data_IF_877110300385
#
_entry.id   IF_877110300385
#
_cell.length_a   1.000
_cell.length_b   1.000
_cell.length_c   1.000
_cell.angle_alpha   90.00
_cell.angle_beta   90.00
_cell.angle_gamma   90.00
#
_symmetry.space_group_name_H-M   'P 1'
#
loop_
_entity.id
_entity.type
_entity.pdbx_description
1 polymer ?
#
# COMPACT_ATOMS: atom_id res chain seq x y z
N UNK A 1 -1.89 22.62 -15.23
CA UNK A 1 -2.27 22.49 -13.60
C UNK A 1 -1.89 21.35 -13.72
N UNK A 2 -1.06 20.74 -12.57
CA UNK A 2 -0.13 19.44 -12.33
C UNK A 2 -1.72 18.88 -11.91
N UNK A 3 -1.52 16.97 -12.18
CA UNK A 3 -2.43 16.24 -11.47
C UNK A 3 -1.82 16.19 -10.00
N UNK A 4 -2.86 15.91 -8.98
CA UNK A 4 -2.88 15.87 -7.62
C UNK A 4 -3.18 14.07 -7.44
N UNK A 5 -1.93 13.82 -6.57
CA UNK A 5 -2.00 12.58 -6.35
C UNK A 5 -2.33 12.39 -4.90
N UNK A 6 -3.48 11.58 -4.29
CA UNK A 6 -3.33 11.23 -2.85
C UNK A 6 -2.51 9.85 -2.41
N UNK A 7 -1.53 10.30 -2.11
CA UNK A 7 -0.81 8.80 -1.85
C UNK A 7 -0.94 8.45 -0.21
N UNK A 8 -1.20 7.50 0.22
CA UNK A 8 -1.46 6.89 1.77
C UNK A 8 -0.04 6.36 1.90
N UNK A 9 0.25 6.35 3.04
CA UNK A 9 1.54 5.77 3.57
C UNK A 9 2.40 6.36 2.87
N UNK A 10 3.09 7.66 2.78
CA UNK A 10 3.70 8.30 2.54
C UNK A 10 4.99 7.75 3.43
N UNK A 11 5.12 7.98 4.72
CA UNK A 11 6.02 7.90 5.76
C UNK A 11 6.62 6.67 5.35
N UNK A 12 6.22 5.59 4.92
CA UNK A 12 6.69 4.19 4.51
C UNK A 12 8.05 4.00 3.70
N UNK A 13 8.25 3.31 3.84
CA UNK A 13 9.79 2.59 3.38
C UNK A 13 9.22 2.70 1.37
N UNK A 14 8.34 1.67 1.04
CA UNK A 14 7.42 1.87 -0.54
C UNK A 14 6.65 3.69 -0.53
N UNK A 15 6.02 3.96 0.33
CA UNK A 15 5.55 5.44 0.05
C UNK A 15 6.03 6.20 -0.03
N UNK A 16 7.36 5.72 0.73
CA UNK A 16 8.69 7.35 0.24
C UNK A 16 8.86 7.42 -1.25
N UNK A 17 9.42 6.16 -1.42
CA UNK A 17 9.87 6.09 -2.96
C UNK A 17 8.58 6.65 -4.11
N UNK A 18 7.42 5.80 -3.74
CA UNK A 18 6.54 6.03 -4.65
C UNK A 18 6.08 8.26 -4.96
N UNK A 19 6.41 8.48 -3.36
CA UNK A 19 6.16 9.82 -3.31
C UNK A 19 7.69 10.40 -3.98
N UNK A 20 8.79 10.04 -3.91
CA UNK A 20 9.66 10.89 -4.79
C UNK A 20 9.42 10.61 -6.21
N UNK A 21 9.04 9.35 -6.48
CA UNK A 21 8.90 9.28 -8.20
C UNK A 21 7.93 9.93 -8.70
N UNK A 22 6.71 10.34 -7.84
CA UNK A 22 5.64 11.58 -8.12
C UNK A 22 6.23 13.06 -8.24
N UNK A 23 6.96 12.97 -7.01
CA UNK A 23 6.78 14.42 -7.36
C UNK A 23 8.14 14.33 -8.28
N UNK A 24 9.30 13.64 -8.70
CA UNK A 24 9.89 13.88 -9.56
C UNK A 24 9.24 13.97 -11.57
N UNK A 25 8.04 12.76 -11.55
CA UNK A 25 7.38 12.96 -12.32
C UNK A 25 6.09 14.17 -12.91
N UNK A 26 6.56 15.43 -11.78
CA UNK A 26 5.87 16.52 -12.13
C UNK A 26 4.93 16.42 -11.22
N UNK A 27 4.05 15.52 -10.74
CA UNK A 27 2.64 15.47 -10.11
C UNK A 27 2.69 16.51 -8.94
N UNK A 28 1.38 16.76 -8.20
CA UNK A 28 1.37 17.41 -6.79
C UNK A 28 0.87 16.14 -6.01
N UNK A 29 1.68 16.21 -4.93
CA UNK A 29 1.75 14.83 -4.15
C UNK A 29 1.16 15.04 -2.46
N UNK A 30 -0.09 14.55 -2.16
CA UNK A 30 -1.20 14.94 -0.91
C UNK A 30 -0.43 13.39 -0.27
N UNK A 31 0.24 13.20 0.34
CA UNK A 31 0.92 12.53 1.48
C UNK A 31 0.15 12.32 2.95
N UNK A 32 -0.23 11.24 2.81
CA UNK A 32 -0.74 10.89 4.43
C UNK A 32 -0.11 10.08 5.47
N UNK A 33 -0.04 11.16 6.43
CA UNK A 33 0.47 10.45 8.20
C UNK A 33 -0.20 10.64 8.69
N UNK A 34 0.12 9.43 9.52
CA UNK A 34 -0.81 9.56 11.03
C UNK A 34 -0.55 10.62 11.75
N UNK A 35 0.22 11.05 11.87
CA UNK A 35 0.29 12.48 12.71
C UNK A 35 1.64 13.53 11.82
N UNK A 36 1.08 14.83 11.79
CA UNK A 36 1.83 15.81 11.43
C UNK A 36 3.69 15.64 11.31
N UNK A 37 3.74 15.11 13.01
CA UNK A 37 4.99 15.65 13.49
C UNK A 37 6.22 14.34 12.86
N UNK A 38 5.25 13.73 12.08
CA UNK A 38 6.38 12.71 10.62
C UNK A 38 6.28 13.40 9.55
N UNK A 39 5.83 14.76 9.10
CA UNK A 39 5.66 15.50 7.83
C UNK A 39 6.97 16.03 7.26
N UNK A 40 7.66 16.95 8.18
CA UNK A 40 8.87 17.60 8.58
C UNK A 40 10.01 16.57 7.55
N UNK A 41 10.00 15.33 8.72
CA UNK A 41 10.96 14.71 8.85
C UNK A 41 10.46 13.65 7.02
N UNK A 42 9.46 13.55 6.65
CA UNK A 42 9.06 12.75 5.40
C UNK A 42 9.92 13.94 3.98
N UNK A 43 9.54 15.32 4.50
CA UNK A 43 9.64 16.44 3.43
C UNK A 43 11.10 16.33 3.58
N UNK A 44 12.14 16.82 4.54
CA UNK A 44 13.34 16.72 4.46
C UNK A 44 14.13 15.34 3.68
N UNK A 45 13.32 14.15 4.18
CA UNK A 45 13.76 13.25 3.20
C UNK A 45 14.00 13.26 1.63
N UNK A 46 12.38 13.31 1.48
CA UNK A 46 12.48 13.65 -0.27
C UNK A 46 13.55 14.51 -0.94
N UNK A 47 12.91 16.03 0.11
CA UNK A 47 14.35 16.88 -0.26
C UNK A 47 15.74 16.85 -0.38
N UNK A 48 16.05 15.79 0.12
CA UNK A 48 17.78 15.59 0.33
C UNK A 48 17.57 14.44 -0.77
N UNK A 49 16.66 13.39 -1.57
CA UNK A 49 16.48 12.12 -2.38
C UNK A 49 16.04 13.26 -3.68
N UNK A 50 16.53 14.21 -3.72
CA UNK A 50 16.65 15.40 -4.93
C UNK A 50 14.57 16.20 -5.39
N UNK A 51 13.90 15.80 -4.74
CA UNK A 51 12.64 15.74 -5.01
C UNK A 51 12.17 17.39 -4.72
N UNK A 52 11.88 18.25 -5.77
CA UNK A 52 10.47 19.30 -5.48
C UNK A 52 10.21 18.94 -4.55
N UNK A 53 10.41 19.74 -3.68
CA UNK A 53 9.09 19.25 -1.84
C UNK A 53 8.15 20.15 -2.16
N UNK A 54 8.09 21.46 -2.89
CA UNK A 54 6.96 22.39 -2.96
C UNK A 54 5.81 22.29 -3.76
N UNK A 55 5.62 21.14 -4.38
CA UNK A 55 4.56 20.11 -4.63
C UNK A 55 3.62 19.13 -3.64
N UNK A 56 4.52 19.01 -2.62
CA UNK A 56 4.15 17.81 -1.53
C UNK A 56 3.25 18.65 -0.25
N UNK A 57 2.09 18.60 -0.25
CA UNK A 57 1.39 18.62 1.21
C UNK A 57 0.80 17.14 1.83
N UNK A 58 0.37 17.51 3.14
CA UNK A 58 0.49 16.15 4.41
C UNK A 58 -1.30 16.52 4.56
N UNK A 59 -1.48 15.96 4.69
CA UNK A 59 -3.16 15.00 5.66
C UNK A 59 -2.62 14.29 6.44
N UNK A 60 -3.56 14.09 7.70
CA UNK A 60 -3.88 12.98 8.73
C UNK A 60 -5.10 12.24 8.43
N UNK A 61 -4.83 11.17 8.23
CA UNK A 61 -5.57 9.89 8.23
C UNK A 61 -5.16 9.04 8.83
N UNK A 62 -5.67 8.21 9.55
CA UNK A 62 -5.76 6.64 10.24
C UNK A 62 -6.21 5.50 9.32
N UNK A 63 -6.40 4.50 9.00
CA UNK A 63 -7.12 3.53 8.72
C UNK A 63 -8.26 3.13 9.51
N UNK A 64 -8.17 3.23 11.27
CA UNK A 64 -9.58 2.90 11.74
C UNK A 64 -10.38 4.02 11.79
N UNK A 65 -10.35 5.30 11.68
CA UNK A 65 -10.32 6.58 11.69
C UNK A 65 -11.36 7.19 10.32
N UNK A 66 -12.72 7.37 10.38
CA UNK A 66 -13.33 7.89 9.28
C UNK A 66 -13.17 9.60 8.72
N UNK A 67 -12.35 10.25 9.99
CA UNK A 67 -12.33 11.85 9.94
C UNK A 67 -11.22 11.94 9.07
N UNK A 68 -11.50 12.54 7.70
CA UNK A 68 -10.45 13.28 6.87
C UNK A 68 -10.25 12.66 5.47
N UNK A 69 -10.70 11.62 5.44
CA UNK A 69 -10.68 10.43 4.12
C UNK A 69 -11.10 11.30 2.99
N UNK A 70 -12.74 11.98 2.79
CA UNK A 70 -13.58 12.47 2.20
C UNK A 70 -12.62 14.11 1.58
N UNK A 71 -12.41 14.55 2.61
CA UNK A 71 -11.87 15.90 2.62
C UNK A 71 -10.06 15.68 1.82
N UNK A 72 -9.42 14.66 2.23
CA UNK A 72 -7.98 14.81 1.48
C UNK A 72 -8.28 13.79 0.15
N UNK A 73 -9.53 13.74 -0.67
CA UNK A 73 -9.57 13.05 -1.91
C UNK A 73 -10.35 14.37 -2.91
N UNK A 74 -10.18 16.10 -2.03
CA UNK A 74 -10.20 16.98 -2.68
C UNK A 74 -10.00 17.24 -3.67
N UNK A 75 -9.81 16.87 -5.16
CA UNK A 75 -8.98 17.65 -6.61
C UNK A 75 -7.89 16.76 -6.80
N UNK A 76 -8.20 15.50 -6.18
CA UNK A 76 -6.97 14.62 -6.35
C UNK A 76 -7.82 13.92 -7.83
N UNK A 77 -7.18 13.86 -8.66
CA UNK A 77 -7.30 12.72 -10.10
C UNK A 77 -6.82 11.63 -9.59
N UNK A 78 -5.88 11.17 -8.97
CA UNK A 78 -5.87 9.87 -8.36
C UNK A 78 -5.36 9.34 -7.09
N UNK A 79 -5.72 8.37 -6.66
CA UNK A 79 -5.17 7.88 -5.37
C UNK A 79 -4.03 6.72 -5.70
N UNK A 80 -3.31 6.51 -4.77
CA UNK A 80 -2.30 5.91 -4.27
C UNK A 80 -2.70 5.37 -2.93
N UNK A 81 -3.10 3.94 -2.54
CA UNK A 81 -3.13 3.23 -1.42
C UNK A 81 -2.34 2.38 -0.89
N UNK A 82 -0.99 2.68 -0.60
CA UNK A 82 -0.07 2.21 -0.43
C UNK A 82 -0.09 2.11 1.20
N UNK A 83 -0.86 2.86 2.36
CA UNK A 83 -1.04 2.62 4.03
C UNK A 83 -1.66 1.15 4.13
N UNK A 84 -0.77 0.17 4.62
CA UNK A 84 -1.34 -0.65 5.53
C UNK A 84 -0.18 -1.14 6.89
N UNK A 85 -0.94 -2.03 7.75
CA UNK A 85 -0.38 -2.53 9.07
C UNK A 85 0.54 -3.49 8.56
N UNK A 86 1.80 -3.60 8.90
CA UNK A 86 2.54 -3.98 8.60
C UNK A 86 3.09 -4.13 10.08
N UNK A 87 3.59 -5.88 10.23
CA UNK A 87 4.32 -5.58 11.61
C UNK A 87 5.31 -7.29 11.39
N UNK A 88 6.85 -7.24 11.67
CA UNK A 88 7.52 -8.54 11.97
C UNK A 88 7.50 -9.51 12.67
N UNK A 89 6.76 -9.21 13.50
CA UNK A 89 6.04 -10.81 14.71
C UNK A 89 4.33 -11.01 14.15
N UNK A 90 3.83 -12.28 14.40
CA UNK A 90 2.68 -11.74 13.95
C UNK A 90 1.81 -11.76 15.36
N UNK A 91 0.94 -10.38 15.48
CA UNK A 91 0.05 -10.29 16.51
C UNK A 91 -0.29 -12.08 17.30
N UNK A 92 -0.59 -12.03 18.10
CA UNK A 92 -1.54 -12.68 18.95
C UNK A 92 -3.00 -13.15 18.66
N UNK A 93 -3.52 -11.59 18.22
CA UNK A 93 -5.20 -11.28 18.13
C UNK A 93 -4.79 -10.98 16.59
N UNK A 94 -4.93 -12.06 15.33
CA UNK A 94 -4.88 -11.47 13.45
C UNK A 94 -6.22 -10.42 13.10
N UNK A 95 -6.51 -9.95 14.24
CA UNK A 95 -7.73 -8.98 13.90
C UNK A 95 -6.67 -7.33 14.05
N UNK A 96 -5.87 -7.25 14.79
CA UNK A 96 -4.94 -6.55 14.62
C UNK A 96 -4.37 -6.24 13.65
N UNK A 97 -4.25 -7.06 13.19
CA UNK A 97 -3.90 -6.69 11.35
C UNK A 97 -5.16 -6.72 10.33
N UNK A 98 -6.29 -7.67 10.55
CA UNK A 98 -6.76 -8.03 9.36
C UNK A 98 -7.99 -6.17 9.91
N UNK A 99 -8.19 -6.18 10.54
CA UNK A 99 -9.35 -4.90 11.04
C UNK A 99 -8.60 -3.47 10.55
N UNK A 100 -7.77 -3.27 10.41
CA UNK A 100 -6.62 -2.13 10.14
C UNK A 100 -6.71 -2.12 8.42
N UNK A 101 -6.28 -3.02 8.16
CA UNK A 101 -6.27 -3.49 6.59
C UNK A 101 -7.25 -2.88 5.34
N UNK A 102 -8.88 -4.07 6.18
CA UNK A 102 -9.59 -4.14 5.57
C UNK A 102 -10.60 -2.72 5.64
N UNK A 103 -10.56 -1.89 6.71
CA UNK A 103 -10.98 -1.04 6.99
C UNK A 103 -10.24 0.23 6.44
N UNK A 104 -9.22 0.22 6.33
CA UNK A 104 -8.48 1.16 5.74
C UNK A 104 -8.39 1.33 4.02
N UNK A 105 -8.53 0.26 3.44
CA UNK A 105 -9.26 -0.05 1.81
C UNK A 105 -10.56 0.09 2.21
N UNK A 106 -11.53 -0.58 2.83
CA UNK A 106 -12.92 0.72 2.72
C UNK A 106 -12.68 1.88 2.27
N UNK A 107 -12.38 2.71 3.38
CA UNK A 107 -11.85 4.09 3.58
C UNK A 107 -11.77 4.73 2.40
N UNK A 108 -10.32 4.55 1.93
CA UNK A 108 -9.89 5.05 1.05
C UNK A 108 -10.49 4.72 -0.36
N UNK A 109 -10.74 3.26 -0.94
CA UNK A 109 -11.65 3.30 -1.80
C UNK A 109 -13.30 3.68 -2.22
N UNK A 110 -13.88 3.74 -0.63
CA UNK A 110 -15.15 4.92 -0.86
C UNK A 110 -14.63 6.21 -0.70
N UNK A 111 -14.02 6.84 -0.27
CA UNK A 111 -13.63 8.25 -0.66
C UNK A 111 -13.48 8.22 -1.86
N UNK A 112 -12.97 7.41 -3.12
CA UNK A 112 -12.36 7.73 -4.10
C UNK A 112 -13.64 7.60 -4.81
N UNK A 113 -14.65 6.79 -4.56
CA UNK A 113 -15.50 6.93 -5.40
C UNK A 113 -16.45 7.92 -5.47
N UNK A 114 -16.66 8.18 -4.08
CA UNK A 114 -17.52 9.49 -3.81
C UNK A 114 -17.00 10.66 -4.50
N UNK A 115 -15.82 10.64 -4.90
CA UNK A 115 -14.78 11.91 -5.00
C UNK A 115 -14.87 11.87 -6.92
N UNK A 116 -15.37 10.45 -7.27
CA UNK A 116 -15.33 10.39 -8.77
C UNK A 116 -13.29 10.31 -8.78
N UNK A 117 -12.74 9.85 -7.93
CA UNK A 117 -10.94 9.64 -8.83
C UNK A 117 -11.02 8.87 -9.96
N UNK A 118 -9.68 9.61 -10.90
CA UNK A 118 -10.09 8.81 -12.26
C UNK A 118 -9.51 6.95 -11.90
N UNK A 119 -8.47 7.08 -11.76
CA UNK A 119 -7.77 5.75 -11.11
C UNK A 119 -6.98 5.60 -9.45
N UNK A 120 -7.48 4.71 -9.06
CA UNK A 120 -7.38 3.91 -7.97
C UNK A 120 -5.71 2.98 -8.32
N UNK A 121 -5.23 3.30 -7.61
CA UNK A 121 -3.82 1.83 -6.89
C UNK A 121 -3.50 1.41 -5.63
N UNK A 122 -3.76 0.10 -6.06
CA UNK A 122 -3.75 -0.35 -4.73
C UNK A 122 -2.32 -1.50 -4.05
N UNK A 123 -1.95 -0.77 -3.24
CA UNK A 123 -1.13 -2.06 -2.95
C UNK A 123 -1.37 -2.97 -1.85
N UNK A 124 -0.93 -4.26 -2.71
CA UNK A 124 -1.83 -5.56 -1.98
C UNK A 124 -0.36 -6.39 -2.07
N UNK A 125 -0.36 -7.14 -2.22
CA UNK A 125 0.73 -8.32 -2.06
C UNK A 125 0.70 -9.66 -2.60
N UNK A 126 1.94 -10.60 -3.28
CA UNK A 126 1.69 -11.74 -3.25
C UNK A 126 1.40 -12.05 -2.42
N UNK A 127 1.23 -11.80 -1.03
CA UNK A 127 0.63 -12.87 0.08
C UNK A 127 -1.20 -13.12 -0.47
N UNK A 128 -1.60 -12.47 -0.93
CA UNK A 128 -2.96 -11.79 -1.28
C UNK A 128 -3.46 -13.46 -2.33
N UNK A 129 -2.06 -13.61 -2.86
CA UNK A 129 -2.49 -14.80 -4.39
C UNK A 129 -1.81 -15.95 -4.02
N UNK A 130 -0.82 -16.51 -2.69
CA UNK A 130 0.22 -17.75 -3.11
C UNK A 130 0.08 -18.94 -1.83
N UNK A 131 -1.25 -18.40 -1.14
CA UNK A 131 -1.75 -19.68 -0.21
C UNK A 131 -2.83 -19.98 0.09
N UNK A 132 -2.28 -21.39 0.41
CA UNK A 132 -3.51 -22.60 0.71
C UNK A 132 -4.29 -23.09 -0.74
N UNK A 133 -3.30 -23.36 -1.79
CA UNK A 133 -3.48 -23.88 -3.03
C UNK A 133 -3.33 -25.31 -3.07
N UNK A 134 -3.94 -26.58 -3.24
CA UNK A 134 -3.37 -27.78 -3.34
C UNK A 134 -2.54 -28.16 -4.43
N UNK A 135 -2.03 -28.87 -3.92
CA UNK A 135 -0.50 -29.26 -5.09
C UNK A 135 0.59 -28.05 -5.04
N UNK A 136 1.74 -29.11 -5.20
CA UNK A 136 3.44 -28.75 -5.05
C UNK A 136 3.60 -27.48 -6.09
N UNK A 137 2.83 -27.52 -7.20
CA UNK A 137 3.84 -26.99 -8.37
C UNK A 137 2.74 -26.35 -9.30
N UNK A 138 2.18 -25.27 -9.04
CA UNK A 138 1.05 -24.62 -9.71
C UNK A 138 1.61 -23.24 -10.16
N UNK A 139 1.39 -22.75 -11.55
CA UNK A 139 1.62 -21.23 -11.71
C UNK A 139 0.74 -20.76 -11.31
N UNK A 140 0.71 -19.96 -10.30
CA UNK A 140 0.00 -19.02 -9.88
C UNK A 140 -0.10 -17.27 -10.86
N UNK A 141 -1.64 -16.75 -10.67
CA UNK A 141 -1.49 -15.18 -11.83
C UNK A 141 -2.15 -14.49 -9.97
N UNK A 142 -2.66 -13.57 -11.06
CA UNK A 142 -3.17 -12.59 -10.44
C UNK A 142 -4.58 -13.03 -10.42
N UNK A 143 -5.79 -14.04 -11.41
CA UNK A 143 -6.74 -14.29 -11.27
C UNK A 143 -6.68 -15.47 -9.86
N UNK A 144 -5.68 -15.57 -9.20
CA UNK A 144 -5.81 -16.41 -7.97
C UNK A 144 -5.70 -16.37 -6.52
N UNK A 145 -6.44 -16.98 -5.65
CA UNK A 145 -6.79 -16.04 -4.67
C UNK A 145 -6.06 -17.26 -3.66
N UNK A 146 -5.26 -16.48 -2.10
CA UNK A 146 -5.04 -17.05 -1.07
C UNK A 146 -6.28 -17.75 -0.85
N UNK A 147 -6.01 -18.72 0.16
CA UNK A 147 -7.62 -18.90 0.54
C UNK A 147 -7.53 -18.91 1.91
N UNK A 148 -8.45 -17.28 2.18
CA UNK A 148 -8.29 -16.70 3.89
C UNK A 148 -8.22 -18.33 5.18
N UNK A 149 -8.93 -18.91 4.64
CA UNK A 149 -9.40 -20.68 5.36
C UNK A 149 -8.38 -21.41 5.50
N UNK A 150 -7.61 -21.53 4.89
CA UNK A 150 -6.51 -22.56 4.74
C UNK A 150 -5.77 -22.46 6.30
N UNK A 151 -5.50 -23.49 7.42
CA UNK A 151 -4.57 -23.25 8.50
C UNK A 151 -3.31 -22.86 8.05
N UNK A 152 -2.66 -22.68 7.07
CA UNK A 152 -1.58 -22.56 6.73
C UNK A 152 -1.16 -21.07 6.41
N UNK A 153 -2.25 -20.34 5.91
CA UNK A 153 -2.27 -18.77 5.69
C UNK A 153 -2.26 -18.01 7.04
N UNK A 154 -1.06 -17.37 6.88
CA UNK A 154 -0.74 -16.56 8.02
C UNK A 154 -1.72 -15.19 8.00
N UNK A 155 -1.40 -14.82 9.25
CA UNK A 155 -2.27 -13.65 9.61
C UNK A 155 -2.19 -12.25 8.07
N UNK A 156 -1.25 -12.06 8.22
CA UNK A 156 -0.65 -11.30 7.21
C UNK A 156 -1.44 -11.62 5.84
N UNK A 157 -1.06 -12.87 5.37
CA UNK A 157 -1.52 -12.88 3.53
C UNK A 157 -2.76 -12.78 4.15
N UNK A 158 -4.14 -13.22 4.98
CA UNK A 158 -5.15 -12.96 5.04
C UNK A 158 -5.47 -11.53 5.33
N UNK A 159 -5.04 -10.76 5.86
CA UNK A 159 -4.94 -9.52 6.08
C UNK A 159 -4.97 -9.34 4.76
N UNK A 160 -4.24 -8.77 3.79
CA UNK A 160 -3.90 -8.96 2.26
C UNK A 160 -5.14 -8.94 1.26
N UNK A 161 -5.19 -10.30 1.75
CA UNK A 161 -6.42 -10.99 0.85
C UNK A 161 -8.15 -10.53 1.06
N UNK A 162 -7.96 -10.19 2.23
CA UNK A 162 -9.43 -9.63 2.18
C UNK A 162 -9.60 -8.25 2.21
N UNK A 163 -8.59 -7.44 2.46
CA UNK A 163 -8.35 -6.12 1.91
C UNK A 163 -8.21 -5.38 0.68
N UNK A 164 -7.49 -6.74 -0.33
CA UNK A 164 -7.83 -6.92 -1.85
C UNK A 164 -9.34 -7.12 -2.26
N UNK A 165 -9.84 -8.08 -1.48
CA UNK A 165 -11.33 -8.60 -2.45
C UNK A 165 -12.43 -7.43 -1.41
N UNK A 166 -12.13 -6.88 -0.57
CA UNK A 166 -12.92 -5.69 -0.23
C UNK A 166 -12.97 -4.43 -1.71
N UNK A 167 -11.61 -4.17 -1.66
CA UNK A 167 -11.62 -3.00 -2.69
C UNK A 167 -12.15 -3.86 -4.15
N UNK A 168 -11.86 -4.43 -4.73
CA UNK A 168 -12.77 -5.18 -5.75
C UNK A 168 -13.95 -5.29 -5.56
N UNK A 169 -14.62 -5.37 -4.41
CA UNK A 169 -16.13 -5.53 -4.21
C UNK A 169 -16.52 -4.56 -4.56
N UNK A 170 -15.96 -3.36 -3.30
CA UNK A 170 -16.30 -1.85 -3.62
C UNK A 170 -16.27 -1.34 -5.02
N UNK A 171 -15.43 -1.70 -5.44
CA UNK A 171 -15.45 -0.99 -7.29
C UNK A 171 -15.69 -1.30 -8.35
N UNK A 172 -16.43 -3.12 -7.73
CA UNK A 172 -17.41 -3.00 -8.76
C UNK A 172 -18.95 -2.84 -8.66
N UNK A 173 -19.20 -2.89 -7.02
CA UNK A 173 -20.56 -2.38 -6.71
C UNK A 173 -20.44 -0.97 -7.16
N UNK A 174 -19.79 -0.28 -7.32
CA UNK A 174 -19.90 1.20 -7.68
C UNK A 174 -19.65 1.19 -9.10
N UNK A 175 -20.01 0.07 -10.17
CA UNK A 175 -19.73 -0.21 -11.74
C UNK A 175 -18.12 0.81 -12.24
N UNK A 176 -17.53 0.52 -10.99
CA UNK A 176 -15.86 1.06 -11.57
C UNK A 176 -14.93 0.40 -11.25
N UNK A 177 -15.45 -1.01 -11.90
CA UNK A 177 -14.16 -2.31 -11.64
C UNK A 177 -12.45 -1.69 -12.21
N UNK A 178 -12.93 -1.10 -13.67
CA UNK A 178 -11.83 -1.26 -14.73
C UNK A 178 -10.84 -0.06 -13.92
N UNK A 179 -11.34 1.19 -13.08
CA UNK A 179 -10.48 1.94 -12.82
C UNK A 179 -9.82 1.92 -11.35
N UNK A 180 -9.71 0.71 -10.58
CA UNK A 180 -8.98 -0.09 -9.68
C UNK A 180 -7.61 -0.92 -10.87
N UNK A 181 -6.40 -0.49 -10.50
CA UNK A 181 -5.21 -1.53 -10.81
C UNK A 181 -4.96 -1.87 -8.99
N UNK A 182 -4.24 -2.93 -8.95
CA UNK A 182 -3.96 -3.39 -7.76
C UNK A 182 -2.56 -3.96 -8.38
N UNK A 183 -1.31 -4.01 -7.34
CA UNK A 183 -0.23 -4.31 -7.49
C UNK A 183 0.24 -5.28 -6.26
N UNK A 184 0.26 -6.56 -6.64
CA UNK A 184 1.03 -7.65 -5.94
C UNK A 184 2.56 -7.78 -5.36
N UNK A 185 3.19 -7.59 -4.93
CA UNK A 185 4.61 -7.09 -4.60
C UNK A 185 4.44 -8.20 -3.95
N UNK A 186 6.19 -8.81 -4.22
CA UNK A 186 6.37 -9.92 -3.47
C UNK A 186 7.74 -8.91 -2.10
N UNK A 187 8.96 -9.63 -2.52
CA UNK A 187 9.79 -8.71 -0.67
C UNK A 187 10.05 -7.46 -1.60
N UNK A 188 9.83 -6.83 -1.09
CA UNK A 188 10.54 -5.23 -1.97
C UNK A 188 11.57 -4.67 -1.04
N UNK A 189 12.73 -4.87 -1.62
CA UNK A 189 14.39 -4.23 -1.75
C UNK A 189 14.59 -3.21 -2.24
N UNK A 190 15.26 -2.57 -1.87
CA UNK A 190 15.42 -0.91 -2.06
C UNK A 190 16.86 -0.35 -1.02
N UNK A 191 17.36 0.99 -1.98
CA UNK A 191 18.14 1.77 -0.73
C UNK A 191 17.40 2.30 -0.06
N UNK A 192 17.36 2.93 0.96
CA UNK A 192 16.91 3.79 2.22
C UNK A 192 16.76 5.22 1.43
N UNK A 193 16.15 6.04 1.51
CA UNK A 193 15.82 7.40 1.22
C UNK A 193 16.46 8.21 2.53
N UNK A 194 16.37 7.50 3.80
CA UNK A 194 16.95 8.06 5.10
C UNK A 194 17.16 6.70 5.92
N UNK A 195 17.73 6.82 6.94
CA UNK A 195 18.18 5.97 7.68
C UNK A 195 17.36 5.71 9.17
N UNK A 196 15.99 6.11 8.59
CA UNK A 196 14.66 5.87 9.46
C UNK A 196 13.14 6.39 8.96
N UNK A 197 13.34 6.28 7.56
CA UNK A 197 11.79 6.40 6.74
C UNK A 197 11.40 4.76 7.16
N UNK A 198 10.70 4.40 7.58
CA UNK A 198 10.18 2.95 8.23
C UNK A 198 10.60 1.50 7.28
N UNK A 199 11.46 1.36 7.76
CA UNK A 199 11.50 -0.27 7.78
C UNK A 199 13.24 -0.61 7.79
N UNK A 200 13.62 -0.35 9.17
CA UNK A 200 14.48 -0.90 9.88
C UNK A 200 14.40 -2.51 10.26
N UNK A 201 13.32 -2.88 9.44
CA UNK A 201 12.42 -4.37 9.50
C UNK A 201 13.33 -5.48 8.29
N UNK A 202 13.07 -4.73 7.57
CA UNK A 202 14.23 -5.69 6.27
C UNK A 202 15.94 -5.89 6.75
N UNK A 203 16.07 -4.40 7.39
CA UNK A 203 17.44 -4.67 7.70
C UNK A 203 17.82 -5.63 9.01
N UNK A 204 17.22 -5.68 10.08
CA UNK A 204 17.00 -6.45 11.40
C UNK A 204 16.74 -7.93 10.64
N UNK A 205 15.89 -8.57 9.33
CA UNK A 205 15.86 -9.65 9.28
C UNK A 205 17.10 -10.00 7.77
N UNK A 206 17.74 -9.24 7.73
CA UNK A 206 19.34 -9.15 6.84
C UNK A 206 20.18 -9.62 7.88
N UNK A 207 20.00 -9.28 9.43
CA UNK A 207 21.26 -9.85 10.06
C UNK A 207 20.49 -11.42 10.31
N UNK A 208 19.81 -11.82 10.18
CA UNK A 208 19.00 -13.60 10.96
C UNK A 208 19.54 -14.10 9.75
N UNK A 209 20.69 -15.41 9.77
CA UNK A 209 20.47 -16.61 9.06
C UNK A 209 18.67 -17.32 8.57
N UNK A 210 17.72 -16.85 7.75
CA UNK A 210 16.89 -17.55 7.13
C UNK A 210 16.82 -18.02 5.90
N UNK A 211 16.55 -18.85 5.88
CA UNK A 211 16.62 -19.85 4.42
C UNK A 211 15.14 -18.96 4.14
N UNK A 212 14.97 -17.81 3.14
CA UNK A 212 13.62 -17.00 2.39
C UNK A 212 13.84 -17.77 0.91
N UNK A 213 13.18 -18.38 0.72
CA UNK A 213 13.06 -18.96 -0.71
C UNK A 213 12.96 -17.88 -1.65
N UNK A 214 14.24 -17.47 -2.52
CA UNK A 214 14.27 -16.60 -3.19
C UNK A 214 12.91 -16.25 -4.38
N UNK A 215 11.84 -15.72 -3.91
CA UNK A 215 11.06 -15.40 -4.82
C UNK A 215 11.30 -14.52 -6.13
N UNK A 216 11.29 -14.68 -7.43
CA UNK A 216 11.72 -14.36 -8.76
C UNK A 216 10.57 -12.78 -8.48
N UNK A 217 10.93 -11.75 -8.23
CA UNK A 217 9.59 -10.50 -8.73
C UNK A 217 9.49 -10.53 -10.31
N UNK A 218 8.49 -11.31 -10.46
CA UNK A 218 7.93 -10.82 -11.91
C UNK A 218 7.48 -9.86 -12.62
N UNK A 219 7.54 -8.72 -12.71
CA UNK A 219 7.68 -7.66 -13.77
C UNK A 219 6.48 -7.59 -14.42
N UNK A 220 4.96 -7.54 -14.05
CA UNK A 220 3.91 -7.62 -14.49
C UNK A 220 3.59 -6.31 -15.61
N UNK A 221 3.70 -6.20 -16.79
CA UNK A 221 4.04 -4.97 -17.59
C UNK A 221 2.25 -5.25 -18.05
N UNK A 222 1.22 -4.38 -17.90
CA UNK A 222 0.07 -4.43 -18.68
C UNK A 222 0.26 -3.32 -19.89
N UNK A 223 -0.46 -4.75 -20.56
CA UNK A 223 -1.09 -3.96 -22.18
C UNK A 223 -1.96 -2.75 -21.94
#
# INVERSE_FOLDING_TARGET
MFDRVLLTGISGFLGGHIGLALLNAGYTVRGSVRNLSKADKVRATLSAAGADVSRLEFVVLDLLDDTGWGSSVVDCRYLIHSASPFVLRAPADEMALIRPAVAGTRRAIMAAVAAHIERVVLTSSIAAIQYGHAGDEQVLSEADWTSPSSPNTSHYARSKTLAEQEAWALMTAAGRRGDLAVINPGVILGPLLDNGLGTSALLEMAGEPTPAPLVHAHRYVFD
#
